data_IF_378028368715
#
_entry.id   IF_378028368715
#
_cell.length_a   1.000
_cell.length_b   1.000
_cell.length_c   1.000
_cell.angle_alpha   90.00
_cell.angle_beta   90.00
_cell.angle_gamma   90.00
#
_symmetry.space_group_name_H-M   'P 1'
#
loop_
_entity.id
_entity.type
_entity.pdbx_description
1 polymer ?
#
# COMPACT_ATOMS: atom_id res chain seq x y z
N UNK A 1 30.74 -56.23 -13.67
CA UNK A 1 30.62 -54.64 -14.09
C UNK A 1 29.29 -53.97 -14.48
N UNK A 2 28.34 -54.46 -15.53
CA UNK A 2 27.55 -54.40 -15.80
C UNK A 2 26.48 -53.93 -14.89
N UNK A 3 26.02 -54.28 -13.57
CA UNK A 3 25.01 -53.94 -12.67
C UNK A 3 25.94 -53.15 -11.61
N UNK A 4 26.76 -52.74 -11.59
CA UNK A 4 27.64 -51.64 -10.36
C UNK A 4 27.26 -50.41 -11.42
N UNK A 5 27.47 -50.13 -12.38
CA UNK A 5 27.46 -49.07 -13.81
C UNK A 5 25.89 -49.10 -13.88
N UNK A 6 24.50 -49.80 -13.49
CA UNK A 6 23.05 -49.13 -12.85
C UNK A 6 23.08 -49.31 -11.96
N UNK A 7 23.69 -49.25 -11.33
CA UNK A 7 23.53 -49.17 -9.61
C UNK A 7 24.07 -47.65 -9.59
N UNK A 8 25.14 -47.30 -10.18
CA UNK A 8 25.64 -46.06 -10.01
C UNK A 8 24.37 -44.74 -10.72
N UNK A 9 23.85 -45.49 -12.22
CA UNK A 9 22.96 -44.48 -13.15
C UNK A 9 21.96 -44.45 -11.91
N UNK A 10 21.34 -45.10 -11.33
CA UNK A 10 20.01 -45.03 -10.31
C UNK A 10 20.52 -43.67 -9.18
N UNK A 11 21.61 -44.05 -8.74
CA UNK A 11 22.07 -43.02 -7.40
C UNK A 11 21.62 -41.65 -7.89
N UNK A 12 22.20 -41.70 -9.19
CA UNK A 12 23.03 -40.41 -10.15
C UNK A 12 21.38 -39.29 -10.10
N UNK A 13 20.85 -40.51 -10.85
CA UNK A 13 19.28 -40.12 -11.42
C UNK A 13 18.49 -39.33 -9.67
N UNK A 14 18.83 -40.18 -8.80
CA UNK A 14 18.00 -39.98 -7.47
C UNK A 14 18.42 -38.48 -6.67
N UNK A 15 19.82 -38.44 -6.99
CA UNK A 15 20.61 -37.15 -6.37
C UNK A 15 20.73 -35.95 -7.21
N UNK A 16 20.18 -36.26 -8.83
CA UNK A 16 19.75 -34.99 -9.40
C UNK A 16 18.44 -34.67 -9.33
N UNK A 17 17.54 -35.71 -9.52
CA UNK A 17 16.20 -35.52 -9.31
C UNK A 17 15.61 -34.59 -8.20
N UNK A 18 16.33 -35.10 -6.91
CA UNK A 18 16.40 -34.53 -5.69
C UNK A 18 16.62 -33.08 -5.39
N UNK A 19 17.64 -33.07 -6.09
CA UNK A 19 18.82 -31.61 -6.30
C UNK A 19 17.77 -30.72 -7.09
N UNK A 20 17.12 -31.19 -8.45
CA UNK A 20 16.12 -30.27 -9.02
C UNK A 20 14.77 -30.03 -8.48
N UNK A 21 14.07 -30.63 -7.85
CA UNK A 21 12.91 -30.84 -7.32
C UNK A 21 13.47 -29.56 -6.23
N UNK A 22 14.29 -29.91 -5.26
CA UNK A 22 14.40 -28.37 -3.84
C UNK A 22 14.83 -27.32 -4.73
N UNK A 23 15.64 -27.09 -5.68
CA UNK A 23 16.01 -25.79 -6.23
C UNK A 23 14.34 -24.93 -7.09
N UNK A 24 13.83 -26.27 -7.39
CA UNK A 24 11.69 -25.64 -7.67
C UNK A 24 11.17 -25.07 -6.95
N UNK A 25 10.98 -25.98 -5.52
CA UNK A 25 10.55 -25.47 -4.07
C UNK A 25 10.62 -24.26 -3.63
N UNK A 26 12.42 -24.33 -3.63
CA UNK A 26 13.28 -22.74 -2.89
C UNK A 26 12.79 -21.86 -3.94
N UNK A 27 12.71 -21.84 -5.13
CA UNK A 27 12.69 -21.10 -5.92
C UNK A 27 10.95 -20.37 -6.09
N UNK A 28 9.97 -21.52 -5.90
CA UNK A 28 8.53 -21.35 -5.92
C UNK A 28 8.41 -20.21 -4.58
N UNK A 29 8.98 -20.56 -3.41
CA UNK A 29 8.50 -19.74 -2.22
C UNK A 29 9.86 -18.61 -2.28
N UNK A 30 10.52 -18.53 -2.45
CA UNK A 30 11.44 -17.25 -3.06
C UNK A 30 10.52 -16.16 -3.87
N UNK A 31 10.15 -17.30 -4.88
CA UNK A 31 8.43 -16.19 -5.85
C UNK A 31 7.31 -15.47 -4.94
N UNK A 32 7.15 -16.40 -4.05
CA UNK A 32 5.81 -16.15 -3.02
C UNK A 32 6.31 -15.11 -2.24
N UNK A 33 7.35 -15.11 -1.81
CA UNK A 33 7.81 -13.84 -0.77
C UNK A 33 8.07 -12.40 -1.34
N UNK A 34 8.40 -12.48 -2.74
CA UNK A 34 8.43 -11.34 -3.71
C UNK A 34 7.58 -10.43 -4.23
N UNK A 35 5.80 -11.31 -3.60
CA UNK A 35 4.80 -10.25 -3.94
C UNK A 35 4.99 -8.71 -3.87
N UNK A 36 5.08 -7.89 -4.67
CA UNK A 36 5.69 -6.57 -4.43
C UNK A 36 4.22 -5.85 -4.20
N UNK A 37 4.03 -4.95 -3.00
CA UNK A 37 3.16 -4.39 -2.74
C UNK A 37 2.61 -3.58 -3.64
N UNK A 38 1.13 -3.47 -3.53
CA UNK A 38 0.09 -3.12 -4.31
C UNK A 38 -0.82 -2.29 -3.65
N UNK A 39 -1.18 -1.07 -4.10
CA UNK A 39 -2.25 -0.45 -3.22
C UNK A 39 -3.18 -1.07 -3.10
N UNK A 40 -4.14 -1.58 -3.98
CA UNK A 40 -4.96 -2.48 -4.22
C UNK A 40 -4.98 -3.53 -3.33
N UNK A 41 -4.33 -4.06 -2.49
CA UNK A 41 -3.96 -4.91 -1.19
C UNK A 41 -4.62 -4.54 -0.58
N UNK A 42 -4.81 -2.87 -0.40
CA UNK A 42 -5.48 -2.48 0.86
C UNK A 42 -6.44 -1.45 0.75
N UNK A 43 -7.47 -1.60 2.27
CA UNK A 43 -8.30 -0.32 2.40
C UNK A 43 -7.31 1.14 2.56
N UNK A 44 -8.52 2.27 2.50
CA UNK A 44 -7.28 3.30 2.69
C UNK A 44 -7.10 3.55 4.13
N UNK A 45 -7.65 2.55 5.84
CA UNK A 45 -7.44 2.56 6.48
C UNK A 45 -6.17 2.03 6.87
N UNK A 46 -6.14 0.86 6.36
CA UNK A 46 -4.90 -0.38 6.21
C UNK A 46 -3.92 0.07 5.84
N UNK A 47 -3.79 0.55 4.56
CA UNK A 47 -3.08 1.35 3.92
C UNK A 47 -1.93 2.45 4.76
N UNK A 48 -2.84 3.47 5.66
CA UNK A 48 -2.01 4.25 6.16
C UNK A 48 -1.92 3.67 7.80
N UNK A 49 -2.30 2.47 8.38
CA UNK A 49 -2.00 1.99 9.22
C UNK A 49 -0.53 1.03 9.21
N UNK A 50 -0.21 1.05 7.99
CA UNK A 50 1.02 0.09 7.35
C UNK A 50 1.68 0.74 6.97
N UNK A 51 1.82 2.25 6.65
CA UNK A 51 2.63 3.12 6.62
C UNK A 51 2.85 3.64 7.89
N UNK A 52 2.32 4.12 9.09
CA UNK A 52 2.88 4.45 10.42
C UNK A 52 3.38 3.02 11.01
N UNK A 53 2.98 1.91 10.84
CA UNK A 53 3.87 0.38 11.54
C UNK A 53 5.37 0.58 10.57
N UNK A 54 5.10 0.80 9.45
CA UNK A 54 6.69 0.80 8.99
C UNK A 54 7.99 2.04 8.72
N UNK A 55 6.97 3.17 9.80
CA UNK A 55 7.58 4.29 9.64
C UNK A 55 9.00 4.01 11.05
N UNK A 56 10.43 4.22 10.66
CA UNK A 56 11.33 4.13 11.44
C UNK A 56 11.77 2.47 11.59
N UNK A 57 11.23 1.46 10.69
CA UNK A 57 11.59 0.28 10.40
C UNK A 57 12.38 0.31 9.03
N UNK A 58 12.44 1.25 8.21
CA UNK A 58 12.99 1.05 7.13
C UNK A 58 14.01 2.41 6.83
N UNK A 59 15.34 2.00 6.11
CA UNK A 59 16.17 2.94 6.20
C UNK A 59 15.86 4.38 5.30
N UNK A 60 15.01 4.13 4.90
CA UNK A 60 14.39 5.70 4.09
C UNK A 60 13.31 6.14 4.39
N UNK A 61 12.60 5.53 5.41
CA UNK A 61 11.26 5.59 5.82
C UNK A 61 10.23 5.89 4.74
N UNK A 62 10.17 5.02 4.10
CA UNK A 62 9.39 4.99 2.72
C UNK A 62 8.92 3.70 2.70
N UNK A 63 7.89 2.96 2.23
CA UNK A 63 6.95 2.22 1.32
C UNK A 63 6.74 1.72 -0.11
N UNK A 64 7.77 1.05 -0.91
CA UNK A 64 7.86 1.09 -1.76
C UNK A 64 6.75 -0.08 -2.44
N UNK A 65 5.98 0.75 -3.50
CA UNK A 65 5.03 -0.02 -3.84
C UNK A 65 4.57 -0.08 -5.68
N UNK A 66 4.00 -0.76 -5.83
CA UNK A 66 3.56 -1.21 -7.36
C UNK A 66 2.61 -1.07 -7.81
N UNK A 67 2.26 -0.45 -9.16
CA UNK A 67 0.67 -0.22 -10.09
C UNK A 67 0.22 0.65 -9.40
N UNK A 68 -1.19 0.66 -9.30
CA UNK A 68 -1.73 2.10 -9.31
C UNK A 68 -2.94 1.69 -8.36
N UNK A 69 -3.67 2.99 -8.01
CA UNK A 69 -4.92 3.21 -6.83
C UNK A 69 -6.31 2.45 -7.71
N UNK A 70 -6.86 1.74 -7.42
CA UNK A 70 -8.20 1.29 -7.94
C UNK A 70 -9.30 2.44 -8.34
N UNK A 71 -9.90 2.37 -9.09
CA UNK A 71 -10.93 3.51 -9.03
C UNK A 71 -11.81 3.65 -7.86
N UNK A 72 -12.44 4.67 -7.54
CA UNK A 72 -13.12 4.92 -6.90
C UNK A 72 -12.65 4.23 -4.99
N UNK A 73 -11.55 4.10 -5.17
CA UNK A 73 -10.75 3.49 -3.82
C UNK A 73 -11.10 3.69 -2.75
N UNK A 74 -11.16 4.57 -2.30
CA UNK A 74 -11.87 5.07 -0.78
C UNK A 74 -13.84 5.32 -0.72
N UNK A 75 -14.08 4.65 0.11
CA UNK A 75 -15.61 4.53 -0.05
C UNK A 75 -16.60 4.67 1.10
N UNK A 76 -17.66 5.59 1.37
CA UNK A 76 -18.06 6.13 1.39
C UNK A 76 -17.82 5.45 3.85
N UNK A 77 -17.96 4.33 3.71
CA UNK A 77 -17.62 3.62 4.89
C UNK A 77 -16.09 4.14 5.54
N UNK A 78 -15.33 4.80 4.58
CA UNK A 78 -13.74 5.38 5.12
C UNK A 78 -13.94 6.44 5.85
N UNK A 79 -15.00 7.57 5.00
CA UNK A 79 -14.80 8.93 5.22
C UNK A 79 -14.41 8.90 6.26
N UNK A 80 -15.62 8.37 7.47
CA UNK A 80 -15.36 9.09 8.84
C UNK A 80 -14.22 8.77 9.48
N UNK A 81 -13.37 7.66 9.34
CA UNK A 81 -12.11 7.49 9.49
C UNK A 81 -11.17 7.95 8.97
N UNK A 82 -11.18 8.51 8.22
CA UNK A 82 -10.61 9.52 7.46
C UNK A 82 -10.46 11.05 8.03
N UNK A 83 -11.80 11.87 8.23
CA UNK A 83 -12.33 12.67 8.70
C UNK A 83 -11.59 12.55 10.50
N UNK A 84 -11.16 11.29 11.11
CA UNK A 84 -10.88 11.31 12.52
C UNK A 84 -9.34 11.35 12.59
N UNK A 85 -8.89 11.61 11.36
CA UNK A 85 -7.24 11.21 11.13
C UNK A 85 -7.20 12.87 10.81
N UNK A 86 -7.49 13.74 10.16
CA UNK A 86 -7.10 14.42 8.86
C UNK A 86 -5.99 15.40 9.13
N UNK A 87 -6.33 16.11 10.62
CA UNK A 87 -5.79 16.89 11.41
C UNK A 87 -4.19 16.54 11.83
N UNK A 88 -4.34 14.81 11.77
CA UNK A 88 -3.07 13.94 12.54
C UNK A 88 -1.74 14.61 11.96
N UNK A 89 -0.52 15.35 12.22
CA UNK A 89 0.74 15.15 12.11
C UNK A 89 1.78 14.29 12.88
N UNK A 90 0.95 12.98 13.10
CA UNK A 90 1.62 11.68 13.15
C UNK A 90 2.49 11.01 12.22
N UNK A 91 3.44 10.87 12.49
CA UNK A 91 4.55 10.58 11.20
C UNK A 91 4.47 9.39 10.78
N UNK A 92 4.58 9.11 9.67
CA UNK A 92 4.86 7.90 8.66
C UNK A 92 5.26 7.78 7.64
N UNK A 93 5.47 6.60 7.14
CA UNK A 93 6.55 6.60 6.24
C UNK A 93 5.70 7.02 4.68
N UNK A 94 6.58 7.82 4.04
CA UNK A 94 6.31 8.05 2.33
C UNK A 94 6.24 7.60 1.48
N UNK A 95 5.33 6.96 0.47
CA UNK A 95 5.27 6.32 -0.71
C UNK A 95 6.42 6.48 -1.89
N UNK A 96 6.83 5.48 -2.53
CA UNK A 96 7.78 5.33 -3.34
C UNK A 96 6.65 4.57 -3.89
N UNK A 97 6.88 5.10 -5.84
CA UNK A 97 6.37 3.51 -6.72
C UNK A 97 7.75 3.23 -6.90
N UNK A 98 7.53 1.76 -7.23
CA UNK A 98 8.74 0.82 -7.92
C UNK A 98 10.07 1.60 -9.10
N UNK A 99 9.11 2.63 -10.16
CA UNK A 99 9.71 2.79 -11.05
C UNK A 99 10.18 4.39 -10.71
N UNK A 100 10.38 4.99 -9.76
CA UNK A 100 10.97 5.70 -8.83
C UNK A 100 12.65 5.74 -9.08
N UNK A 101 13.26 6.79 -9.38
CA UNK A 101 14.77 6.55 -9.21
C UNK A 101 15.37 7.56 -8.30
N UNK A 102 14.01 8.62 -7.57
CA UNK A 102 14.45 9.74 -6.17
C UNK A 102 14.39 8.80 -5.11
N UNK A 103 15.59 8.80 -4.42
CA UNK A 103 15.44 8.83 -3.26
C UNK A 103 15.03 9.37 -1.88
N UNK A 104 13.91 9.87 -1.27
CA UNK A 104 13.95 10.52 0.05
C UNK A 104 13.88 9.86 1.08
N UNK A 105 14.66 10.90 2.36
CA UNK A 105 14.29 10.57 3.52
C UNK A 105 13.50 11.04 4.58
N UNK A 106 12.64 11.92 3.96
CA UNK A 106 10.93 12.64 4.04
C UNK A 106 10.30 11.55 4.48
N UNK A 107 9.42 12.28 5.43
CA UNK A 107 8.18 11.57 5.98
C UNK A 107 6.83 12.13 5.80
N UNK A 108 6.25 10.85 5.32
CA UNK A 108 4.51 11.44 5.90
C UNK A 108 4.12 11.59 6.53
N UNK A 109 2.75 12.36 7.17
CA UNK A 109 1.97 12.53 8.44
C UNK A 109 0.71 11.79 7.68
N UNK A 110 0.12 11.14 8.72
CA UNK A 110 -1.45 10.41 8.29
C UNK A 110 -2.45 11.26 7.81
N UNK A 111 -2.35 12.31 8.62
CA UNK A 111 -3.46 13.31 8.07
C UNK A 111 -3.03 13.72 6.35
N UNK A 112 -2.02 13.95 5.64
CA UNK A 112 -1.85 14.08 4.64
C UNK A 112 -2.14 12.91 3.68
N UNK A 113 -2.07 12.06 4.01
CA UNK A 113 -2.84 11.08 3.23
C UNK A 113 -4.02 10.67 3.34
N UNK A 114 -4.69 11.26 4.72
CA UNK A 114 -5.98 11.53 5.17
C UNK A 114 -6.92 12.71 4.05
N UNK A 115 -5.94 13.40 3.50
CA UNK A 115 -6.39 14.60 2.91
C UNK A 115 -6.41 14.25 0.78
N UNK A 116 -5.59 13.64 0.96
CA UNK A 116 -5.65 13.26 -0.61
C UNK A 116 -6.65 12.29 -0.69
N UNK A 117 -7.08 10.87 -0.15
CA UNK A 117 -7.59 10.00 -0.40
C UNK A 117 -9.08 10.92 0.07
N UNK A 118 -9.55 11.90 0.81
CA UNK A 118 -10.78 12.42 0.91
C UNK A 118 -11.32 13.49 -0.04
N UNK A 119 -9.89 14.19 -0.50
CA UNK A 119 -10.06 15.16 -1.58
C UNK A 119 -10.27 13.64 -3.26
N UNK A 120 -10.30 13.10 -3.14
CA UNK A 120 -10.09 11.66 -4.32
C UNK A 120 -11.62 11.29 -4.35
N UNK A 121 -11.86 11.04 -3.25
CA UNK A 121 -13.74 10.85 -2.71
C UNK A 121 -14.42 11.81 -3.27
N UNK A 122 -13.88 13.31 -2.83
CA UNK A 122 -14.92 14.34 -3.03
C UNK A 122 -15.15 14.93 -4.40
N UNK A 123 -13.81 14.61 -5.32
CA UNK A 123 -13.95 14.94 -6.25
C UNK A 123 -13.92 13.70 -7.30
N UNK A 124 -14.08 12.89 -6.84
CA UNK A 124 -15.04 11.61 -7.65
C UNK A 124 -13.85 11.45 -8.86
N UNK A 125 -11.98 11.40 -8.09
CA UNK A 125 -11.22 11.05 -8.98
C UNK A 125 -10.22 9.61 -8.71
N UNK A 126 -9.71 9.22 -8.98
CA UNK A 126 -8.51 8.07 -9.28
C UNK A 126 -6.95 8.85 -8.49
N UNK A 127 -6.83 8.17 -7.04
CA UNK A 127 -5.68 8.54 -6.92
C UNK A 127 -4.59 8.53 -7.33
N UNK A 128 -3.64 10.02 -7.02
CA UNK A 128 -2.10 9.39 -7.84
C UNK A 128 -1.36 10.62 -6.77
N UNK A 129 -0.33 9.41 -6.15
CA UNK A 129 1.00 9.97 -5.93
C UNK A 129 2.47 10.10 -5.94
N UNK A 130 1.66 9.81 -7.86
CA UNK A 130 3.22 10.17 -8.91
C UNK A 130 4.34 9.12 -8.23
N UNK A 131 5.75 9.06 -8.15
CA UNK A 131 6.58 8.44 -8.56
C UNK A 131 6.97 8.65 -6.96
N UNK A 132 6.99 9.54 -5.96
CA UNK A 132 7.17 9.51 -5.10
C UNK A 132 6.00 10.62 -3.78
N UNK A 133 5.46 10.19 -2.91
CA UNK A 133 4.69 10.83 -1.91
C UNK A 133 4.83 11.29 -0.38
N UNK A 134 5.39 12.31 -0.02
CA UNK A 134 5.49 12.58 1.31
C UNK A 134 4.56 13.41 1.75
N UNK A 135 2.92 13.28 1.96
CA UNK A 135 1.86 14.21 1.87
C UNK A 135 2.18 14.66 3.50
N UNK A 136 1.88 16.14 3.81
CA UNK A 136 2.00 16.56 5.14
C UNK A 136 0.48 17.25 5.21
N UNK A 137 0.06 17.55 6.54
CA UNK A 137 -1.19 18.02 7.25
C UNK A 137 -1.15 19.52 6.22
N UNK A 138 -2.12 19.96 5.53
CA UNK A 138 -2.47 20.97 4.97
C UNK A 138 -3.93 21.71 5.46
N UNK A 139 -3.81 22.86 6.59
CA UNK A 139 -5.02 22.98 6.87
C UNK A 139 -6.09 23.89 6.09
N UNK A 140 -5.47 24.56 4.79
CA UNK A 140 -6.29 24.67 4.29
C UNK A 140 -7.79 23.94 3.34
N UNK A 141 -6.60 22.52 2.97
CA UNK A 141 -7.22 21.46 2.58
C UNK A 141 -8.15 20.96 4.07
N UNK A 142 -7.84 21.03 4.84
CA UNK A 142 -8.59 20.86 5.89
C UNK A 142 -9.44 20.77 6.13
N UNK A 143 -9.47 22.40 6.36
CA UNK A 143 -10.84 23.55 6.47
C UNK A 143 -11.99 23.49 5.42
N UNK A 144 -11.18 23.12 4.28
CA UNK A 144 -12.37 22.61 2.68
C UNK A 144 -12.86 21.88 3.20
N UNK A 145 -12.36 20.26 3.46
CA UNK A 145 -13.29 19.30 3.61
C UNK A 145 -14.20 18.99 4.70
N UNK A 146 -13.97 19.89 6.06
CA UNK A 146 -14.59 19.88 7.06
C UNK A 146 -15.73 20.46 6.39
N UNK A 147 -16.05 21.48 5.61
CA UNK A 147 -16.60 22.39 5.34
C UNK A 147 -17.41 22.19 4.48
N UNK A 148 -17.14 20.87 3.32
CA UNK A 148 -17.30 19.70 2.63
C UNK A 148 -18.78 18.83 3.58
N UNK A 149 -17.97 17.88 4.51
CA UNK A 149 -18.71 17.09 4.96
C UNK A 149 -19.97 17.61 6.25
N UNK A 150 -19.70 18.85 6.61
CA UNK A 150 -20.52 19.61 7.22
C UNK A 150 -22.08 19.93 6.53
N UNK A 151 -21.64 20.60 5.23
CA UNK A 151 -22.53 20.63 4.06
C UNK A 151 -23.38 19.64 3.45
N UNK A 152 -22.49 18.05 3.64
CA UNK A 152 -23.28 17.35 3.10
C UNK A 152 -24.34 16.57 4.02
N UNK A 153 -23.74 16.57 5.54
CA UNK A 153 -24.52 15.67 6.57
C UNK A 153 -25.51 16.55 6.72
N UNK A 154 -26.16 17.54 7.25
CA UNK A 154 -26.66 18.59 6.72
C UNK A 154 -28.04 18.31 6.16
N UNK A 155 -27.27 18.67 4.46
CA UNK A 155 -28.34 17.58 3.62
C UNK A 155 -29.54 16.66 3.95
N UNK A 156 -28.20 15.38 3.97
CA UNK A 156 -28.77 14.22 4.29
C UNK A 156 -29.80 13.97 5.41
N UNK A 157 -29.45 14.50 6.62
CA UNK A 157 -30.60 14.95 7.53
C UNK A 157 -31.67 15.62 6.94
N UNK A 158 -31.70 16.28 6.35
CA UNK A 158 -32.76 17.19 5.92
C UNK A 158 -33.61 16.49 4.74
N UNK A 159 -33.06 16.24 4.29
CA UNK A 159 -33.65 14.87 3.09
C UNK A 159 -34.52 13.79 3.73
N UNK A 160 -34.03 12.82 5.00
CA UNK A 160 -35.08 11.62 5.41
C UNK A 160 -36.40 12.03 6.32
N UNK A 161 -36.59 13.64 6.15
CA UNK A 161 -38.17 14.36 6.34
C UNK A 161 -38.59 14.82 5.48
N UNK A 162 -38.74 14.11 4.36
CA UNK A 162 -39.81 14.19 2.81
C UNK A 162 -40.26 12.79 2.74
#
# INVERSE_FOLDING_TARGET
>A
MKKIIISLLIVFIILTGGYLLYDFKATKIKKEYYKTLSPKDFSPKSFILFFKEKYNKTPLNSVTMSGEFPDNWVKPNDVAYLLSIIRSKEKCCGYTNVFSSTLSDDHGEIGGFAIIFLNSYISNTKINLGLNCNPKVDEESVVKIEKWFKKTTYFKNNSSFK
#
